data_IF_945955156454
#
_entry.id   IF_945955156454
#
_cell.length_a   1.000
_cell.length_b   1.000
_cell.length_c   1.000
_cell.angle_alpha   90.00
_cell.angle_beta   90.00
_cell.angle_gamma   90.00
#
_symmetry.space_group_name_H-M   'P 1'
#
loop_
_entity.id
_entity.type
_entity.pdbx_description
1 polymer ?
#
# COMPACT_ATOMS: atom_id res chain seq x y z
N UNK A 1 -17.04 2.57 6.91
CA UNK A 1 -18.49 1.35 7.12
C UNK A 1 -17.84 0.13 7.37
N UNK A 2 -16.83 -0.58 6.76
CA UNK A 2 -16.32 -1.43 7.39
C UNK A 2 -15.69 -1.92 8.54
N UNK A 3 -15.08 -1.03 9.30
CA UNK A 3 -14.57 -0.81 10.19
C UNK A 3 -15.82 -0.69 11.24
N UNK A 4 -16.81 -0.53 11.20
CA UNK A 4 -18.12 -0.04 11.98
C UNK A 4 -18.89 -1.90 12.31
N UNK A 5 -18.81 -2.15 11.29
CA UNK A 5 -19.43 -3.69 10.88
C UNK A 5 -18.50 -4.77 11.91
N UNK A 6 -17.40 -4.14 12.12
CA UNK A 6 -16.35 -5.32 12.70
C UNK A 6 -15.58 -4.82 14.17
N UNK A 7 -15.96 -3.53 14.32
CA UNK A 7 -15.64 -2.86 15.72
C UNK A 7 -16.76 -3.94 17.16
N UNK A 8 -17.70 -4.22 16.83
CA UNK A 8 -18.78 -4.36 17.61
C UNK A 8 -19.65 -3.24 17.88
N UNK A 9 -19.46 -1.81 17.21
CA UNK A 9 -20.17 -0.54 17.58
C UNK A 9 -21.73 -0.59 17.37
N UNK A 10 -22.21 -0.22 18.10
CA UNK A 10 -24.09 0.25 17.53
C UNK A 10 -23.78 0.98 15.95
N UNK A 11 -24.66 0.48 15.10
CA UNK A 11 -24.51 0.68 13.71
C UNK A 11 -26.10 1.03 13.27
N UNK A 12 -25.85 2.31 12.96
CA UNK A 12 -27.66 2.61 12.77
C UNK A 12 -27.93 2.17 11.03
N UNK A 13 -28.79 1.31 10.93
CA UNK A 13 -29.16 1.43 9.60
C UNK A 13 -30.81 1.51 9.02
N UNK A 14 -30.94 1.57 7.69
CA UNK A 14 -32.81 1.62 7.56
C UNK A 14 -32.47 0.94 6.33
N UNK A 15 -34.21 0.37 6.15
CA UNK A 15 -34.67 -0.72 5.03
C UNK A 15 -35.08 0.50 4.02
N UNK A 16 -35.29 0.74 2.58
CA UNK A 16 -35.63 1.83 1.78
C UNK A 16 -37.33 2.00 2.64
N UNK A 17 -37.98 3.36 2.86
CA UNK A 17 -39.45 3.89 3.14
C UNK A 17 -39.22 3.49 4.50
N UNK A 18 -38.21 2.77 5.41
CA UNK A 18 -38.32 3.10 6.78
C UNK A 18 -37.96 3.25 7.66
N UNK A 19 -37.92 3.62 8.95
CA UNK A 19 -37.48 4.52 9.99
C UNK A 19 -35.96 3.80 10.19
N UNK A 20 -34.90 4.96 10.93
CA UNK A 20 -34.02 4.22 11.22
C UNK A 20 -33.60 3.23 12.47
N UNK A 21 -33.33 2.15 11.92
CA UNK A 21 -32.51 0.95 13.28
C UNK A 21 -31.54 1.32 13.68
N UNK A 22 -31.11 1.00 14.94
CA UNK A 22 -29.91 0.56 15.58
C UNK A 22 -29.97 -0.63 15.84
N UNK A 23 -28.42 -1.41 15.54
CA UNK A 23 -28.41 -2.92 15.86
C UNK A 23 -26.86 -2.57 16.07
N UNK A 24 -26.57 -3.79 16.86
CA UNK A 24 -25.28 -4.42 16.76
C UNK A 24 -24.97 -5.55 15.91
N UNK A 25 -23.96 -5.69 15.06
CA UNK A 25 -23.18 -6.86 14.39
C UNK A 25 -22.83 -7.46 15.08
N UNK A 26 -23.37 -8.96 15.40
CA UNK A 26 -22.80 -9.73 16.04
C UNK A 26 -22.15 -11.09 15.12
N UNK A 27 -22.38 -11.07 13.83
CA UNK A 27 -21.24 -11.87 12.81
C UNK A 27 -19.74 -12.33 12.66
N UNK A 28 -19.68 -12.39 12.23
CA UNK A 28 -18.39 -12.39 11.27
C UNK A 28 -18.41 -12.41 9.68
N UNK A 29 -17.64 -10.93 9.34
CA UNK A 29 -17.39 -10.58 7.87
C UNK A 29 -16.49 -11.67 7.03
N UNK A 30 -17.46 -12.88 5.81
CA UNK A 30 -16.02 -13.60 5.23
C UNK A 30 -16.54 -12.50 3.82
N UNK A 31 -15.50 -12.63 2.83
CA UNK A 31 -15.29 -11.79 1.62
C UNK A 31 -14.16 -13.07 0.84
N UNK A 32 -14.81 -13.61 -0.25
CA UNK A 32 -14.23 -14.38 -0.88
C UNK A 32 -13.78 -13.52 -2.05
N UNK A 33 -13.07 -13.41 -3.00
CA UNK A 33 -12.74 -12.61 -3.88
C UNK A 33 -11.38 -13.21 -4.49
N UNK A 34 -11.35 -12.99 -6.02
CA UNK A 34 -9.65 -13.28 -6.40
C UNK A 34 -8.76 -12.13 -6.67
N UNK A 35 -9.45 -10.44 -6.09
CA UNK A 35 -8.00 -9.63 -5.70
C UNK A 35 -8.83 -9.02 -4.40
N UNK A 36 -7.29 -8.81 -3.34
CA UNK A 36 -7.39 -7.86 -2.38
C UNK A 36 -8.20 -6.45 -2.68
N UNK A 37 -9.31 -6.13 -1.73
CA UNK A 37 -9.83 -4.78 -1.89
C UNK A 37 -8.72 -4.13 -1.69
N UNK A 38 -8.60 -2.34 -2.25
CA UNK A 38 -7.84 -1.36 -1.83
C UNK A 38 -7.89 -1.45 -0.22
N UNK A 39 -6.69 -0.87 0.53
CA UNK A 39 -7.52 -0.51 1.59
C UNK A 39 -6.68 1.19 1.63
N UNK A 40 -7.38 1.29 2.32
CA UNK A 40 -7.14 3.25 2.49
C UNK A 40 -7.33 3.69 3.80
N UNK A 41 -5.59 3.69 3.93
CA UNK A 41 -5.39 4.29 5.28
C UNK A 41 -3.85 3.08 6.01
N UNK A 42 -3.57 3.58 6.64
CA UNK A 42 -2.07 3.10 7.13
C UNK A 42 -2.88 2.47 8.66
N UNK A 43 -3.66 2.93 9.49
CA UNK A 43 -4.22 3.16 10.56
C UNK A 43 -4.01 1.42 11.08
N UNK A 44 -3.87 1.43 12.12
CA UNK A 44 -3.77 -0.27 12.73
C UNK A 44 -4.86 -0.67 13.12
N UNK A 45 -6.12 0.39 13.08
CA UNK A 45 -7.31 -0.21 13.62
C UNK A 45 -8.29 -1.31 12.38
N UNK A 46 -7.91 -1.09 11.17
CA UNK A 46 -8.13 -1.87 10.18
C UNK A 46 -7.88 -3.52 9.83
N UNK A 47 -6.50 -3.01 10.21
CA UNK A 47 -5.11 -3.87 9.31
C UNK A 47 -5.10 -5.16 11.15
N UNK A 48 -5.69 -4.98 12.05
CA UNK A 48 -5.75 -5.76 13.39
C UNK A 48 -6.78 -6.53 13.27
N UNK A 49 -8.32 -6.20 12.21
CA UNK A 49 -9.06 -7.28 11.98
C UNK A 49 -9.33 -7.49 10.37
N UNK A 50 -9.02 -7.68 9.86
CA UNK A 50 -8.19 -8.15 8.85
C UNK A 50 -7.52 -8.97 8.85
N UNK A 51 -8.24 -10.54 7.83
CA UNK A 51 -6.96 -11.57 8.18
C UNK A 51 -6.84 -12.20 7.04
N UNK A 52 -5.89 -12.38 5.99
CA UNK A 52 -6.17 -12.95 4.73
C UNK A 52 -5.88 -14.49 4.94
N UNK A 53 -6.69 -15.12 4.25
CA UNK A 53 -6.63 -16.54 4.12
C UNK A 53 -6.58 -16.76 2.60
N UNK A 54 -5.06 -17.63 2.06
CA UNK A 54 -4.51 -17.52 0.47
C UNK A 54 -5.45 -19.36 0.37
N UNK A 55 -6.06 -19.33 -0.78
CA UNK A 55 -6.74 -20.58 -1.09
C UNK A 55 -5.80 -20.47 -3.01
N UNK A 56 -4.61 -20.66 -3.09
CA UNK A 56 -3.78 -20.95 -3.36
C UNK A 56 -3.87 -22.11 -4.57
N UNK A 57 -4.29 -23.06 -4.72
CA UNK A 57 -4.53 -24.29 -4.77
C UNK A 57 -6.03 -24.26 -6.12
N UNK A 58 -5.59 -24.95 -7.08
CA UNK A 58 -6.11 -24.85 -8.22
C UNK A 58 -6.97 -26.78 -8.09
N UNK A 59 -8.19 -26.95 -8.48
CA UNK A 59 -8.70 -28.02 -8.04
C UNK A 59 -9.46 -28.11 -9.22
N UNK A 60 -9.65 -29.40 -10.24
CA UNK A 60 -10.51 -29.78 -11.18
C UNK A 60 -12.08 -30.06 -10.75
N UNK A 61 -12.89 -29.45 -11.61
CA UNK A 61 -14.58 -29.63 -11.30
C UNK A 61 -14.85 -30.98 -11.16
N UNK A 62 -15.30 -31.04 -9.95
CA UNK A 62 -16.19 -32.12 -9.25
C UNK A 62 -17.34 -32.23 -9.06
N UNK A 63 -18.46 -32.66 -10.05
CA UNK A 63 -19.98 -32.17 -10.14
C UNK A 63 -20.00 -33.30 -8.72
N UNK A 64 -19.45 -33.95 -8.18
CA UNK A 64 -20.24 -34.82 -6.66
C UNK A 64 -19.93 -34.08 -5.66
N UNK A 65 -18.79 -33.49 -5.87
CA UNK A 65 -18.26 -32.40 -4.20
C UNK A 65 -19.53 -32.36 -3.01
N UNK A 66 -20.35 -31.33 -3.82
CA UNK A 66 -21.47 -30.81 -2.85
C UNK A 66 -22.63 -31.66 -2.43
N UNK A 67 -22.73 -32.79 -3.17
CA UNK A 67 -23.36 -34.48 -2.53
C UNK A 67 -22.58 -34.81 -1.57
N UNK A 68 -21.02 -35.01 -1.87
CA UNK A 68 -20.27 -35.17 -0.43
C UNK A 68 -20.06 -34.49 0.62
N UNK A 69 -20.06 -33.21 0.93
CA UNK A 69 -20.16 -32.14 1.97
C UNK A 69 -21.76 -32.30 2.35
N UNK A 70 -22.73 -32.56 1.71
CA UNK A 70 -23.77 -32.49 2.14
C UNK A 70 -24.01 -33.95 3.20
N UNK A 71 -23.67 -35.32 3.04
CA UNK A 71 -23.19 -36.03 3.69
C UNK A 71 -22.27 -36.35 4.84
N UNK A 72 -21.51 -35.05 4.92
CA UNK A 72 -20.49 -34.83 6.17
C UNK A 72 -20.91 -33.94 6.81
N UNK A 73 -22.07 -32.91 6.57
CA UNK A 73 -22.22 -32.00 7.04
C UNK A 73 -22.44 -32.14 8.91
N UNK A 74 -22.77 -33.46 9.22
CA UNK A 74 -22.54 -33.47 10.98
C UNK A 74 -21.12 -33.55 10.86
N UNK A 75 -19.88 -33.58 10.71
CA UNK A 75 -18.68 -33.85 10.77
C UNK A 75 -18.09 -32.39 10.61
N UNK A 76 -18.58 -32.00 9.61
CA UNK A 76 -18.10 -30.16 9.34
C UNK A 76 -19.15 -29.60 10.39
N UNK A 77 -19.73 -29.64 11.15
CA UNK A 77 -20.82 -28.62 12.24
C UNK A 77 -19.79 -29.46 13.60
N UNK A 78 -19.26 -30.86 13.79
CA UNK A 78 -18.74 -31.20 14.88
C UNK A 78 -17.25 -30.19 15.01
N UNK A 79 -16.48 -30.63 13.53
CA UNK A 79 -14.91 -29.28 13.67
C UNK A 79 -15.38 -28.20 13.50
N UNK A 80 -16.10 -27.59 13.52
CA UNK A 80 -16.49 -25.92 13.60
C UNK A 80 -16.61 -25.75 15.25
N UNK A 81 -17.68 -26.87 16.07
CA UNK A 81 -18.05 -26.43 17.31
C UNK A 81 -16.63 -26.59 18.07
N UNK A 82 -15.90 -27.64 17.63
CA UNK A 82 -14.51 -27.98 18.44
C UNK A 82 -13.74 -26.23 18.11
N UNK A 83 -13.41 -26.02 17.18
CA UNK A 83 -12.60 -24.55 17.01
C UNK A 83 -13.03 -23.93 17.97
N UNK A 84 -14.37 -23.50 17.70
CA UNK A 84 -15.36 -22.56 18.58
C UNK A 84 -15.10 -22.70 20.24
N UNK A 85 -15.42 -23.92 20.79
CA UNK A 85 -14.80 -24.18 21.94
C UNK A 85 -13.14 -24.05 22.27
N UNK A 86 -12.42 -24.33 21.04
CA UNK A 86 -11.11 -24.20 21.90
C UNK A 86 -11.20 -22.68 21.74
N UNK A 87 -11.60 -21.72 21.27
CA UNK A 87 -11.53 -20.62 20.85
C UNK A 87 -12.18 -19.88 22.38
N UNK A 88 -13.02 -20.04 22.72
CA UNK A 88 -13.81 -19.89 24.01
C UNK A 88 -13.12 -20.20 25.80
N UNK A 89 -12.10 -21.55 25.36
CA UNK A 89 -11.63 -21.97 26.32
C UNK A 89 -9.82 -21.19 26.47
N UNK A 90 -9.60 -20.60 25.21
CA UNK A 90 -8.44 -19.89 25.51
C UNK A 90 -8.68 -18.63 25.86
N UNK A 91 -9.76 -18.20 26.27
CA UNK A 91 -9.99 -16.60 26.83
C UNK A 91 -10.62 -15.89 25.06
N UNK A 92 -10.63 -16.64 24.02
CA UNK A 92 -11.58 -16.10 23.27
C UNK A 92 -9.91 -15.18 22.14
N UNK A 93 -8.96 -15.82 22.44
CA UNK A 93 -7.62 -15.34 21.89
C UNK A 93 -6.90 -16.58 21.50
N UNK A 94 -7.18 -16.59 19.92
CA UNK A 94 -6.06 -17.51 19.05
C UNK A 94 -4.69 -17.04 18.75
N UNK A 95 -3.50 -17.76 18.63
CA UNK A 95 -2.55 -17.21 17.83
C UNK A 95 -2.86 -17.16 16.43
N UNK A 96 -2.48 -15.91 15.76
CA UNK A 96 -2.49 -16.28 14.32
C UNK A 96 -1.40 -16.93 13.95
N UNK A 97 -1.86 -18.35 13.43
CA UNK A 97 -0.94 -19.05 12.19
C UNK A 97 0.13 -18.08 11.03
N UNK A 98 1.21 -18.61 11.15
CA UNK A 98 1.91 -17.91 10.65
C UNK A 98 1.62 -18.12 8.87
N UNK A 99 0.63 -18.93 8.53
CA UNK A 99 0.02 -19.62 7.72
C UNK A 99 -0.80 -17.99 6.65
N UNK A 100 -1.19 -17.38 8.10
CA UNK A 100 -2.59 -16.27 7.78
C UNK A 100 -1.76 -15.27 8.00
N UNK A 101 -0.42 -14.91 8.96
CA UNK A 101 -0.01 -13.63 9.38
C UNK A 101 0.84 -13.20 8.35
N UNK A 102 1.60 -14.24 7.75
CA UNK A 102 2.44 -13.94 6.76
C UNK A 102 1.56 -12.90 5.37
N UNK A 103 0.66 -13.68 4.96
CA UNK A 103 0.01 -13.10 3.62
C UNK A 103 -0.45 -11.83 4.02
N UNK A 104 -1.33 -11.92 5.29
CA UNK A 104 -1.75 -10.64 5.62
C UNK A 104 -0.80 -8.85 5.69
N UNK A 105 0.26 -9.93 6.39
CA UNK A 105 1.54 -8.76 6.42
C UNK A 105 1.60 -8.47 4.80
N UNK A 106 2.44 -9.27 3.99
CA UNK A 106 2.47 -8.60 2.65
C UNK A 106 1.44 -8.02 2.43
N UNK A 107 -0.01 -7.98 2.13
CA UNK A 107 -0.75 -7.44 1.59
C UNK A 107 -0.73 -6.01 2.23
N UNK A 108 -0.56 -5.90 3.64
CA UNK A 108 -0.45 -4.58 4.37
C UNK A 108 0.48 -3.58 3.78
N UNK A 109 2.11 -4.52 3.78
CA UNK A 109 2.93 -3.62 2.92
C UNK A 109 2.83 -3.14 1.67
N UNK A 110 2.47 -4.09 0.52
CA UNK A 110 1.75 -3.72 -0.62
C UNK A 110 0.69 -2.42 -0.70
N UNK A 111 -0.08 -2.29 0.21
CA UNK A 111 -1.07 -0.78 0.26
C UNK A 111 -0.50 0.01 1.03
N UNK A 112 1.11 0.00 1.73
CA UNK A 112 1.66 1.04 2.57
C UNK A 112 2.58 1.75 1.08
N UNK A 113 2.16 2.49 0.09
CA UNK A 113 3.25 3.04 -0.47
C UNK A 113 4.10 3.92 -0.34
N UNK A 114 2.88 5.04 0.90
CA UNK A 114 3.95 6.12 1.14
C UNK A 114 4.89 5.35 2.06
N UNK A 115 4.80 4.33 2.90
CA UNK A 115 6.49 3.53 4.09
C UNK A 115 7.11 3.00 2.83
N UNK A 116 6.56 2.10 1.79
CA UNK A 116 7.91 1.67 0.77
C UNK A 116 8.64 2.91 0.51
N UNK A 117 8.01 4.11 -0.40
CA UNK A 117 8.39 5.03 -1.00
C UNK A 117 9.59 5.81 0.37
N UNK A 118 8.97 6.64 1.19
CA UNK A 118 10.13 6.79 2.72
C UNK A 118 11.02 5.91 2.67
N UNK A 119 11.33 4.58 2.49
CA UNK A 119 12.07 3.58 2.92
C UNK A 119 13.67 3.42 1.42
N UNK A 120 12.74 3.22 0.43
CA UNK A 120 13.40 3.25 -0.85
C UNK A 120 13.97 4.62 -1.37
N UNK A 121 13.03 5.94 -0.85
CA UNK A 121 13.49 7.00 -1.67
C UNK A 121 14.02 7.85 -0.67
N UNK A 122 14.63 7.78 0.81
CA UNK A 122 14.55 8.84 1.73
C UNK A 122 15.24 8.30 2.60
N UNK A 123 16.47 9.05 3.57
CA UNK A 123 16.89 8.61 4.37
C UNK A 123 17.33 10.08 5.05
N UNK A 124 17.64 10.05 6.51
CA UNK A 124 17.86 10.48 7.65
C UNK A 124 19.23 11.54 7.25
N UNK A 125 18.87 12.76 7.81
CA UNK A 125 20.50 13.70 6.86
C UNK A 125 20.35 14.62 7.96
N UNK A 126 20.75 14.80 8.94
CA UNK A 126 20.73 16.04 9.79
C UNK A 126 21.47 17.07 9.01
N UNK A 127 20.24 18.29 9.52
CA UNK A 127 20.84 19.95 8.91
C UNK A 127 20.19 19.85 7.52
N UNK A 128 19.53 18.93 6.94
CA UNK A 128 19.45 18.99 5.31
C UNK A 128 17.64 19.52 5.83
N UNK A 129 17.65 20.13 4.65
CA UNK A 129 16.30 20.95 4.47
C UNK A 129 15.87 20.40 3.10
N UNK A 130 14.58 19.45 2.97
CA UNK A 130 14.07 19.50 1.49
C UNK A 130 13.00 20.24 1.21
N UNK A 131 12.92 20.66 0.39
CA UNK A 131 11.46 21.55 -0.60
C UNK A 131 9.99 20.72 -0.24
N UNK A 132 9.37 20.88 0.47
CA UNK A 132 7.64 19.90 0.02
C UNK A 132 7.65 19.75 -0.74
N UNK A 133 8.05 20.30 -2.33
CA UNK A 133 7.38 20.48 -3.44
C UNK A 133 8.61 19.58 -3.90
N UNK A 134 9.49 19.52 -4.05
CA UNK A 134 10.39 18.28 -4.55
C UNK A 134 9.53 17.06 -3.98
N UNK A 135 9.87 16.64 -2.49
CA UNK A 135 8.96 16.00 -1.80
C UNK A 135 8.01 15.20 -2.42
N UNK A 136 7.24 15.70 -3.02
CA UNK A 136 5.60 15.59 -3.49
C UNK A 136 6.25 14.94 -5.24
N UNK A 137 7.38 15.86 -5.56
CA UNK A 137 7.53 15.59 -7.16
C UNK A 137 7.97 13.97 -7.16
N UNK A 138 9.01 14.47 -6.34
CA UNK A 138 9.33 12.47 -6.33
C UNK A 138 8.90 11.62 -5.93
N UNK A 139 7.84 11.97 -4.89
CA UNK A 139 6.68 10.57 -4.50
C UNK A 139 5.97 10.61 -5.58
N UNK A 140 5.30 11.16 -6.39
CA UNK A 140 4.33 11.19 -7.48
C UNK A 140 4.98 10.64 -8.86
N UNK A 141 6.48 10.83 -9.21
CA UNK A 141 6.84 10.24 -9.96
C UNK A 141 7.52 8.66 -9.54
N UNK A 142 7.90 8.49 -8.51
CA UNK A 142 7.81 7.00 -7.77
C UNK A 142 6.48 6.26 -8.11
N UNK A 143 5.32 6.80 -7.38
CA UNK A 143 4.17 6.57 -7.93
C UNK A 143 3.85 5.94 -9.07
N UNK A 144 4.45 6.87 -10.16
CA UNK A 144 4.10 6.52 -11.54
C UNK A 144 4.88 5.65 -12.07
N UNK A 145 6.02 5.07 -11.71
CA UNK A 145 7.05 4.27 -12.32
C UNK A 145 6.36 2.85 -11.82
N UNK A 146 5.74 2.95 -10.09
CA UNK A 146 5.44 1.54 -9.72
C UNK A 146 4.20 1.30 -9.84
N UNK A 147 3.46 2.36 -10.75
CA UNK A 147 1.70 1.81 -11.49
C UNK A 147 0.81 1.89 -10.35
N UNK A 148 0.80 2.69 -9.34
CA UNK A 148 -0.11 3.35 -7.87
C UNK A 148 -0.63 4.21 -7.89
N UNK A 149 -1.75 4.58 -7.15
CA UNK A 149 -2.02 6.01 -7.85
C UNK A 149 -1.31 6.73 -6.22
N UNK A 150 -0.95 7.97 -6.36
CA UNK A 150 -0.61 8.96 -5.62
C UNK A 150 -1.14 9.22 -4.65
N UNK A 151 -1.43 9.43 -3.12
CA UNK A 151 -2.08 9.63 -1.84
C UNK A 151 -2.07 11.12 -1.95
N UNK A 152 -3.15 12.30 -1.24
CA UNK A 152 -3.24 13.19 -0.94
C UNK A 152 -1.47 14.20 -0.24
N UNK A 153 -1.59 15.01 -0.49
CA UNK A 153 0.07 15.45 0.32
C UNK A 153 -0.29 15.39 2.04
N UNK A 154 -1.69 15.60 2.46
CA UNK A 154 -1.67 15.25 3.89
C UNK A 154 -1.47 13.65 4.80
N UNK A 155 -1.62 12.77 3.79
CA UNK A 155 -1.40 11.82 4.08
C UNK A 155 -0.17 11.03 4.21
N UNK A 156 1.22 11.92 2.83
CA UNK A 156 2.97 12.11 2.96
C UNK A 156 2.96 13.10 4.60
N UNK A 157 2.61 13.93 4.84
CA UNK A 157 3.01 15.23 5.61
C UNK A 157 2.87 14.46 7.00
N UNK A 158 1.45 13.68 7.39
CA UNK A 158 1.37 12.79 8.75
C UNK A 158 2.42 11.47 8.64
N UNK A 159 2.52 11.06 7.50
CA UNK A 159 3.74 9.56 7.64
C UNK A 159 4.97 10.26 7.88
N UNK A 160 5.87 11.32 7.18
CA UNK A 160 6.90 12.34 7.17
C UNK A 160 6.99 12.37 8.99
N UNK A 161 5.93 13.25 9.80
CA UNK A 161 5.83 13.71 10.84
C UNK A 161 5.77 12.12 11.97
N UNK A 162 4.94 11.22 11.15
CA UNK A 162 5.22 10.15 12.26
C UNK A 162 6.48 9.35 12.46
N UNK A 163 7.23 9.63 11.42
CA UNK A 163 8.78 8.96 11.53
C UNK A 163 9.69 9.99 12.13
N UNK A 164 8.93 11.19 12.19
CA UNK A 164 9.79 12.01 13.50
C UNK A 164 10.91 13.25 12.64
N UNK A 165 10.24 13.29 11.19
CA UNK A 165 10.47 15.09 10.64
C UNK A 165 9.49 16.05 10.69
N UNK A 166 9.88 16.84 10.74
CA UNK A 166 9.23 18.14 11.01
C UNK A 166 8.87 18.91 9.93
N UNK A 167 8.09 20.40 9.53
CA UNK A 167 8.40 20.74 8.35
C UNK A 167 8.83 22.31 9.32
N UNK A 168 9.62 23.17 8.58
CA UNK A 168 10.27 24.74 8.70
C UNK A 168 10.14 25.41 7.68
N UNK A 169 9.00 26.71 7.76
CA UNK A 169 9.35 27.17 6.45
C UNK A 169 10.63 28.27 6.61
N UNK A 170 11.24 27.87 5.39
CA UNK A 170 12.83 28.44 4.83
C UNK A 170 12.85 29.36 3.88
N UNK A 171 13.68 30.33 3.76
CA UNK A 171 14.11 31.16 2.51
C UNK A 171 12.77 32.95 2.07
N UNK A 172 13.84 33.05 1.41
CA UNK A 172 12.83 34.96 1.40
C UNK A 172 11.41 34.24 0.66
N UNK A 173 10.65 33.73 0.73
CA UNK A 173 9.44 32.97 -0.25
C UNK A 173 8.66 32.45 1.23
N UNK A 174 9.64 31.91 2.46
CA UNK A 174 8.78 31.28 3.46
C UNK A 174 7.98 29.83 3.11
N UNK A 175 8.87 28.78 1.92
CA UNK A 175 8.76 27.72 1.44
C UNK A 175 8.50 26.63 2.67
N UNK A 176 7.59 25.63 2.66
CA UNK A 176 7.58 24.65 3.51
C UNK A 176 9.19 23.65 3.40
N UNK A 177 9.93 23.18 3.81
CA UNK A 177 10.71 22.20 3.92
C UNK A 177 10.07 21.40 5.49
N UNK A 178 10.84 19.79 4.76
CA UNK A 178 11.27 18.65 6.05
C UNK A 178 12.48 18.90 6.46
N UNK A 179 12.81 19.04 7.38
CA UNK A 179 14.27 19.27 7.94
C UNK A 179 14.34 17.72 8.88
N UNK A 180 15.75 17.60 8.78
CA UNK A 180 16.23 16.05 8.96
C UNK A 180 16.68 14.98 7.51
N UNK A 181 15.89 15.32 6.51
CA UNK A 181 15.37 14.24 5.60
C UNK A 181 16.17 14.49 4.05
N UNK A 182 16.64 13.59 3.52
CA UNK A 182 16.89 14.00 1.71
C UNK A 182 16.76 12.81 1.44
N UNK A 183 16.25 13.03 -0.08
CA UNK A 183 16.07 12.10 -1.10
C UNK A 183 17.25 11.18 -1.28
N UNK A 184 17.34 10.12 -1.51
CA UNK A 184 18.25 9.44 -2.07
C UNK A 184 18.36 9.41 -3.76
N UNK A 185 19.78 9.34 -4.19
CA UNK A 185 19.55 9.75 -5.78
C UNK A 185 19.59 8.37 -6.43
N UNK A 186 18.02 8.29 -6.89
CA UNK A 186 18.37 6.46 -7.54
C UNK A 186 19.72 7.09 -8.69
N UNK A 187 20.33 6.58 -9.58
CA UNK A 187 21.30 6.21 -10.04
C UNK A 187 20.95 6.33 -11.59
N UNK A 188 19.58 6.73 -11.89
CA UNK A 188 18.89 7.35 -13.05
C UNK A 188 18.78 8.51 -13.66
N UNK A 189 19.54 9.29 -12.87
CA UNK A 189 18.93 11.15 -13.47
C UNK A 189 20.31 11.68 -13.48
N UNK A 190 21.44 11.24 -14.16
CA UNK A 190 22.48 12.29 -14.64
C UNK A 190 22.26 12.31 -16.19
N UNK A 191 21.17 13.09 -16.09
CA UNK A 191 21.78 14.45 -17.58
C UNK A 191 21.62 15.69 -17.23
N UNK A 192 23.07 15.98 -16.64
CA UNK A 192 23.80 17.03 -16.40
C UNK A 192 23.58 18.00 -17.74
N UNK A 193 22.45 19.13 -17.00
CA UNK A 193 22.24 20.52 -18.14
C UNK A 193 23.29 20.99 -17.60
N UNK A 194 24.90 20.95 -18.07
CA UNK A 194 25.54 21.74 -17.98
C UNK A 194 25.21 23.36 -18.64
N UNK A 195 24.85 24.18 -18.16
CA UNK A 195 24.42 25.53 -18.46
C UNK A 195 26.33 25.93 -18.27
N UNK A 196 26.64 25.98 -18.99
CA UNK A 196 27.64 27.06 -19.39
C UNK A 196 27.08 28.77 -19.65
N UNK A 197 27.71 29.47 -18.75
CA UNK A 197 26.97 31.15 -19.01
C UNK A 197 27.66 32.05 -19.92
N UNK A 198 28.34 31.32 -21.29
CA UNK A 198 28.11 32.20 -22.30
C UNK A 198 28.14 31.37 -23.44
N UNK A 199 26.68 31.98 -24.15
CA UNK A 199 26.75 32.50 -25.38
C UNK A 199 27.76 32.38 -26.61
N UNK A 200 28.11 31.17 -27.03
CA UNK A 200 28.70 31.31 -28.26
C UNK A 200 28.51 29.80 -29.08
N UNK A 201 27.66 30.12 -30.02
CA UNK A 201 27.47 29.05 -30.97
C UNK A 201 28.46 28.48 -32.05
N UNK A 202 29.21 27.50 -31.85
CA UNK A 202 29.94 26.89 -32.95
C UNK A 202 29.67 25.85 -33.87
N UNK A 203 29.33 26.36 -34.75
CA UNK A 203 29.02 25.27 -36.15
C UNK A 203 30.21 24.11 -36.20
N UNK A 204 29.67 23.53 -35.96
CA UNK A 204 30.80 22.22 -36.33
C UNK A 204 30.02 21.79 -37.80
N UNK A 205 31.05 21.89 -39.00
CA UNK A 205 30.34 21.75 -40.49
C UNK A 205 30.36 20.16 -40.58
N UNK A 206 29.41 19.18 -41.21
CA UNK A 206 29.51 18.05 -41.80
C UNK A 206 30.75 18.22 -43.19
N UNK A 207 31.76 17.01 -42.47
CA UNK A 207 32.52 16.83 -43.61
C UNK A 207 32.07 15.37 -43.73
N UNK A 208 31.42 15.25 -44.86
CA UNK A 208 31.24 13.50 -45.53
C UNK A 208 32.62 13.15 -46.62
N UNK A 209 33.06 12.18 -46.10
CA UNK A 209 34.17 11.45 -47.07
C UNK A 209 34.01 10.08 -47.21
N UNK A 210 33.19 9.91 -48.26
CA UNK A 210 32.94 8.66 -49.17
C UNK A 210 34.55 8.00 -49.73
N UNK A 211 34.51 6.79 -49.08
CA UNK A 211 35.79 5.93 -49.66
C UNK A 211 34.72 4.50 -50.63
N UNK A 212 35.37 4.23 -51.80
CA UNK A 212 33.92 3.08 -52.30
C UNK A 212 34.73 1.85 -51.87
N UNK A 213 34.06 0.52 -51.71
CA UNK A 213 34.02 -0.53 -51.62
C UNK A 213 34.34 -1.11 -53.35
N UNK A 214 35.55 -1.81 -53.45
CA UNK A 214 36.30 -2.46 -54.71
C UNK A 214 35.81 -4.10 -53.73
N UNK A 215 35.46 -4.22 -54.95
CA UNK A 215 34.88 -5.93 -55.52
C UNK A 215 36.59 -7.33 -55.98
N UNK A 216 37.08 -7.87 -55.68
CA UNK A 216 37.46 -8.69 -55.85
C UNK A 216 37.43 -10.26 -55.20
#
# INVERSE_FOLDING_TARGET
>A
KLKQLVSGDVVSARLLFSNFSDFRPTGKLFLATNHLPRVVGTDNGIWRRLVVVPFNRQFDKDPSLEGALNAELGAILAWAVEGATHWYSNGRLLPVPSALANPTQQYRQQEDHIGRFITECLRDAQGNHLPAEDLRAAYTRWCTDEGVTARDQNAIGARMTQKGWSTKRHGKKRRSHWVGVELVQTSGDQQEVDRTPDGQSIEIGSGAEERPIDHT
#
